data_IF_712923971462
#
_entry.id   IF_712923971462
#
_cell.length_a   1.000
_cell.length_b   1.000
_cell.length_c   1.000
_cell.angle_alpha   90.00
_cell.angle_beta   90.00
_cell.angle_gamma   90.00
#
_symmetry.space_group_name_H-M   'P 1'
#
loop_
_entity.id
_entity.type
_entity.pdbx_description
1 polymer ?
#
# COMPACT_ATOMS: atom_id res chain seq x y z
N UNK A 1 -29.27 -22.80 29.28
CA UNK A 1 -29.19 -21.25 29.23
C UNK A 1 -28.24 -20.39 29.15
N UNK A 2 -27.16 -20.73 30.42
CA UNK A 2 -25.59 -20.31 29.99
C UNK A 2 -24.96 -20.72 29.29
N UNK A 3 -25.37 -21.21 28.26
CA UNK A 3 -23.92 -21.68 26.89
C UNK A 3 -24.56 -20.57 26.06
N UNK A 4 -25.62 -20.36 25.77
CA UNK A 4 -26.41 -19.63 24.71
C UNK A 4 -25.95 -17.77 25.42
N UNK A 5 -25.78 -17.92 26.29
CA UNK A 5 -25.35 -16.25 27.10
C UNK A 5 -23.64 -15.83 26.82
N UNK A 6 -22.62 -17.47 27.20
CA UNK A 6 -20.95 -16.78 26.48
C UNK A 6 -21.31 -17.37 25.10
N UNK A 7 -21.98 -17.58 24.56
CA UNK A 7 -21.64 -17.73 22.77
C UNK A 7 -22.20 -15.95 22.32
N UNK A 8 -23.11 -15.19 23.16
CA UNK A 8 -23.64 -14.09 22.84
C UNK A 8 -22.27 -13.36 23.25
N UNK A 9 -21.84 -13.76 24.26
CA UNK A 9 -20.50 -12.41 24.83
C UNK A 9 -19.49 -12.83 24.09
N UNK A 10 -19.05 -14.21 23.96
CA UNK A 10 -17.83 -14.56 23.22
C UNK A 10 -18.20 -13.69 21.75
N UNK A 11 -19.01 -13.44 21.26
CA UNK A 11 -19.44 -12.77 19.77
C UNK A 11 -19.31 -11.41 19.66
N UNK A 12 -19.71 -10.55 21.04
CA UNK A 12 -19.52 -9.13 21.40
C UNK A 12 -18.24 -8.76 21.21
N UNK A 13 -17.61 -10.15 21.87
CA UNK A 13 -15.78 -10.06 22.07
C UNK A 13 -15.35 -10.19 20.97
N UNK A 14 -16.01 -10.63 19.94
CA UNK A 14 -15.09 -10.99 18.81
C UNK A 14 -15.38 -9.43 17.99
N UNK A 15 -16.67 -9.03 18.16
CA UNK A 15 -16.71 -7.67 16.89
C UNK A 15 -15.60 -6.91 17.71
N UNK A 16 -15.82 -6.51 18.72
CA UNK A 16 -15.13 -5.16 19.69
C UNK A 16 -13.05 -5.76 19.44
N UNK A 17 -13.09 -6.79 19.09
CA UNK A 17 -11.79 -7.65 18.57
C UNK A 17 -11.14 -7.11 17.40
N UNK A 18 -12.32 -7.41 16.04
CA UNK A 18 -12.14 -7.23 15.06
C UNK A 18 -12.59 -5.63 14.62
N UNK A 19 -13.12 -4.92 15.67
CA UNK A 19 -13.12 -3.06 15.26
C UNK A 19 -11.92 -2.79 15.73
N UNK A 20 -10.91 -3.32 16.86
CA UNK A 20 -9.32 -2.60 16.90
C UNK A 20 -8.75 -3.22 16.16
N UNK A 21 -8.74 -4.52 15.45
CA UNK A 21 -7.61 -5.16 14.27
C UNK A 21 -7.78 -4.26 13.48
N UNK A 22 -8.97 -3.59 12.96
CA UNK A 22 -9.59 -3.11 11.96
C UNK A 22 -8.28 -1.55 12.15
N UNK A 23 -8.42 -1.11 12.72
CA UNK A 23 -7.30 0.13 13.26
C UNK A 23 -5.95 -0.09 12.62
N UNK A 24 -5.51 -1.44 12.66
CA UNK A 24 -3.57 -1.83 11.87
C UNK A 24 -3.81 -2.11 11.09
N UNK A 25 -4.78 -2.33 10.21
CA UNK A 25 -4.59 -3.04 8.43
C UNK A 25 -4.04 -1.76 7.75
N UNK A 26 -3.43 -1.87 6.78
CA UNK A 26 -2.35 -0.73 6.31
C UNK A 26 -3.95 -0.31 5.10
N UNK A 27 -4.47 -1.19 4.40
CA UNK A 27 -5.48 -1.07 3.44
C UNK A 27 -6.59 -0.24 4.06
N UNK A 28 -6.59 0.47 5.32
CA UNK A 28 -7.60 1.44 5.66
C UNK A 28 -7.90 2.13 4.59
N UNK A 29 -7.16 2.66 4.19
CA UNK A 29 -7.32 3.60 2.63
C UNK A 29 -8.51 3.38 1.61
N UNK A 30 -9.10 1.87 1.86
CA UNK A 30 -10.51 1.44 0.89
C UNK A 30 -11.47 2.10 1.47
N UNK A 31 -11.39 2.33 2.78
CA UNK A 31 -12.09 2.35 3.99
C UNK A 31 -13.29 3.79 3.12
N UNK A 32 -14.71 3.94 3.66
CA UNK A 32 -15.68 4.75 3.45
C UNK A 32 -15.04 6.04 3.81
N UNK A 33 -14.68 6.36 5.41
CA UNK A 33 -13.84 7.24 6.16
C UNK A 33 -12.91 8.37 5.52
N UNK A 34 -13.16 9.41 5.27
CA UNK A 34 -11.70 10.21 4.42
C UNK A 34 -10.73 9.70 5.08
N UNK A 35 -9.79 9.37 4.04
CA UNK A 35 -8.19 9.24 4.62
C UNK A 35 -7.57 10.60 4.48
N UNK A 36 -6.90 11.03 5.74
CA UNK A 36 -6.24 12.21 5.93
C UNK A 36 -5.10 12.71 6.09
N UNK A 37 -4.75 11.75 4.80
CA UNK A 37 -3.05 11.55 4.79
C UNK A 37 -2.72 11.95 3.32
N UNK A 38 -2.05 13.12 2.82
CA UNK A 38 -1.28 13.21 2.17
C UNK A 38 0.08 13.12 1.92
N UNK A 39 0.47 12.23 0.95
CA UNK A 39 2.05 11.53 0.71
C UNK A 39 2.46 12.15 -0.19
N UNK A 40 3.41 12.89 -0.78
CA UNK A 40 4.41 13.24 -2.07
C UNK A 40 5.32 12.28 -1.89
N UNK A 41 5.23 11.92 -3.09
CA UNK A 41 6.09 10.49 -3.31
C UNK A 41 6.63 11.00 -5.09
N UNK A 42 7.88 9.78 -5.35
CA UNK A 42 8.52 9.81 -6.41
C UNK A 42 8.93 8.02 -6.29
N UNK A 43 8.89 7.75 -7.95
CA UNK A 43 8.87 6.25 -7.72
C UNK A 43 9.67 5.77 -9.00
N UNK A 44 11.04 5.21 -9.26
CA UNK A 44 12.11 4.77 -9.58
C UNK A 44 12.20 3.70 -9.52
N UNK A 45 12.34 3.43 -10.95
CA UNK A 45 12.12 1.83 -11.52
C UNK A 45 13.54 1.23 -12.40
N UNK A 46 14.67 0.62 -12.35
CA UNK A 46 15.22 -0.26 -12.69
C UNK A 46 14.74 -1.23 -13.17
N UNK A 47 15.44 -1.87 -14.75
CA UNK A 47 14.88 -3.32 -15.43
C UNK A 47 16.20 -3.45 -15.42
N UNK A 48 16.92 -4.47 -15.58
CA UNK A 48 18.11 -4.77 -16.06
C UNK A 48 19.44 -3.92 -16.12
N UNK A 49 19.33 -3.43 -15.05
CA UNK A 49 20.38 -1.73 -14.87
C UNK A 49 19.95 -0.57 -15.75
N UNK A 50 18.43 -0.69 -16.53
CA UNK A 50 18.39 0.36 -17.02
C UNK A 50 17.55 1.07 -16.22
N UNK A 51 17.63 2.43 -16.22
CA UNK A 51 16.00 2.89 -15.01
C UNK A 51 15.34 3.70 -16.03
N UNK A 52 14.07 3.07 -16.03
CA UNK A 52 12.94 3.84 -16.80
C UNK A 52 12.91 5.18 -16.48
N UNK A 53 12.30 6.04 -17.54
CA UNK A 53 12.01 7.05 -17.52
C UNK A 53 10.56 7.31 -16.94
N UNK A 54 10.46 8.76 -16.24
CA UNK A 54 8.94 8.19 -15.44
C UNK A 54 7.71 8.03 -16.48
N UNK A 55 7.61 8.75 -17.80
CA UNK A 55 6.38 8.04 -18.27
C UNK A 55 6.28 6.90 -18.90
N UNK A 56 7.53 5.64 -18.96
CA UNK A 56 7.68 4.47 -19.13
C UNK A 56 6.85 3.89 -17.64
N UNK A 57 7.31 4.79 -16.72
CA UNK A 57 6.88 3.77 -15.14
C UNK A 57 5.23 4.12 -15.09
N UNK A 58 5.06 5.33 -15.52
CA UNK A 58 3.18 5.57 -15.01
C UNK A 58 3.17 4.28 -16.16
N UNK A 59 3.09 4.13 -17.37
CA UNK A 59 2.80 3.28 -18.75
C UNK A 59 2.83 1.91 -18.11
N UNK A 60 4.01 1.58 -17.20
CA UNK A 60 3.73 0.36 -16.84
C UNK A 60 3.32 -0.34 -15.71
N UNK A 61 2.94 0.54 -14.60
CA UNK A 61 2.37 0.28 -13.60
C UNK A 61 0.48 1.31 -14.03
N UNK A 62 0.32 1.80 -15.05
CA UNK A 62 -0.99 2.82 -15.37
C UNK A 62 -1.74 3.40 -14.17
N UNK A 63 -0.39 4.21 -13.64
CA UNK A 63 -0.93 4.88 -12.57
C UNK A 63 0.30 5.90 -12.50
N UNK A 64 0.07 7.55 -11.50
CA UNK A 64 1.28 8.33 -11.70
C UNK A 64 2.13 7.79 -11.06
N UNK A 65 2.92 8.23 -11.16
CA UNK A 65 4.13 7.63 -10.51
C UNK A 65 5.36 8.82 -9.78
N UNK A 66 4.91 9.95 -9.44
CA UNK A 66 5.36 10.65 -8.19
C UNK A 66 3.91 11.98 -8.50
N UNK A 67 4.40 12.99 -7.15
CA UNK A 67 3.55 13.65 -7.03
C UNK A 67 2.99 13.42 -5.73
N UNK A 68 1.59 13.93 -5.76
CA UNK A 68 0.68 13.74 -4.31
C UNK A 68 -0.35 12.34 -4.44
N UNK A 69 0.41 11.65 -3.69
CA UNK A 69 -1.03 10.52 -3.23
C UNK A 69 -2.31 11.41 -2.07
N UNK A 70 -3.43 11.03 -2.25
CA UNK A 70 -4.51 11.57 -1.56
C UNK A 70 -4.93 10.33 -0.56
N UNK A 71 -4.34 9.25 -0.78
CA UNK A 71 -4.18 8.18 -0.04
C UNK A 71 -2.85 7.71 0.56
N UNK A 72 -2.88 6.53 1.04
CA UNK A 72 -1.72 5.69 2.10
C UNK A 72 -0.95 5.73 0.55
N UNK A 73 0.61 6.24 1.14
CA UNK A 73 1.53 5.39 0.36
C UNK A 73 1.29 3.82 0.06
N UNK A 74 0.43 3.23 0.77
CA UNK A 74 0.12 1.60 0.36
C UNK A 74 -0.23 1.30 -0.57
N UNK A 75 -1.31 2.66 -0.84
CA UNK A 75 -1.81 2.32 -2.16
C UNK A 75 -1.03 2.31 -3.36
N UNK A 76 -0.01 2.80 -3.71
CA UNK A 76 1.19 2.77 -4.38
C UNK A 76 1.85 1.94 -4.18
N UNK A 77 2.21 1.36 -3.10
CA UNK A 77 3.28 -0.21 -2.74
C UNK A 77 1.99 -1.39 -3.18
N UNK A 78 0.86 -1.05 -2.88
CA UNK A 78 -0.21 -2.36 -3.84
C UNK A 78 -0.02 -2.70 -4.96
N UNK A 79 -0.48 -1.63 -5.93
CA UNK A 79 -0.27 -1.21 -7.24
C UNK A 79 0.95 -2.12 -8.10
N UNK A 80 2.45 -1.53 -7.49
CA UNK A 80 3.58 -1.95 -7.49
C UNK A 80 3.58 -3.30 -7.37
N UNK A 81 3.29 -3.70 -6.11
CA UNK A 81 3.65 -5.29 -5.73
C UNK A 81 2.55 -6.64 -6.75
N UNK A 82 1.15 -5.53 -6.59
CA UNK A 82 0.61 -6.57 -7.90
C UNK A 82 1.11 -6.67 -9.30
N UNK A 83 1.59 -5.52 -9.60
CA UNK A 83 1.82 -5.95 -11.54
C UNK A 83 3.06 -6.86 -11.28
N UNK A 84 4.21 -6.52 -10.63
CA UNK A 84 5.72 -7.26 -10.79
C UNK A 84 5.29 -8.29 -10.31
N UNK A 85 4.32 -8.91 -9.56
CA UNK A 85 3.94 -10.37 -9.04
C UNK A 85 3.17 -10.86 -10.15
N UNK A 86 2.49 -10.36 -10.72
CA UNK A 86 1.91 -10.77 -12.17
C UNK A 86 2.14 -10.86 -13.69
N UNK A 87 2.79 -9.23 -13.92
CA UNK A 87 2.62 -9.10 -15.08
C UNK A 87 4.27 -9.02 -15.46
N UNK A 88 5.00 -8.38 -14.26
CA UNK A 88 6.36 -8.16 -14.20
C UNK A 88 7.39 -9.18 -13.55
N UNK A 89 6.96 -10.43 -13.51
CA UNK A 89 7.29 -11.25 -12.60
C UNK A 89 9.16 -11.62 -13.18
N UNK A 90 8.72 -11.60 -14.87
CA UNK A 90 10.62 -12.06 -15.61
C UNK A 90 11.23 -11.18 -15.79
N UNK A 91 11.00 -9.53 -15.24
CA UNK A 91 11.67 -8.81 -15.67
C UNK A 91 12.78 -8.18 -14.91
N UNK A 92 12.43 -9.17 -13.92
CA UNK A 92 13.82 -8.67 -12.55
C UNK A 92 13.77 -7.08 -12.06
N UNK A 93 12.71 -6.31 -12.24
CA UNK A 93 12.67 -4.99 -11.63
C UNK A 93 12.84 -4.68 -10.35
N UNK A 94 13.76 -3.58 -10.50
CA UNK A 94 13.96 -2.91 -8.75
C UNK A 94 13.17 -2.00 -8.83
N UNK A 95 12.29 -1.45 -7.70
CA UNK A 95 11.38 -0.37 -7.79
C UNK A 95 12.13 0.44 -5.98
N UNK A 96 12.34 1.30 -5.86
CA UNK A 96 12.19 2.86 -5.00
C UNK A 96 11.77 3.74 -4.74
N UNK A 97 10.66 3.79 -3.46
CA UNK A 97 9.68 4.58 -3.39
C UNK A 97 10.26 6.03 -2.57
N UNK A 98 10.34 6.89 -3.10
CA UNK A 98 11.05 7.99 -2.15
C UNK A 98 9.17 8.22 -1.37
N UNK A 99 9.11 8.77 -0.43
CA UNK A 99 8.07 9.25 0.19
C UNK A 99 7.93 9.95 1.45
N UNK A 100 7.11 11.08 1.82
CA UNK A 100 6.85 11.72 2.97
C UNK A 100 5.44 11.93 2.76
N UNK A 101 4.71 11.49 4.18
CA UNK A 101 3.32 11.69 4.57
C UNK A 101 3.26 12.79 5.50
N UNK A 102 2.15 13.74 5.70
CA UNK A 102 1.77 14.88 6.26
C UNK A 102 3.34 15.64 6.35
N UNK A 103 4.60 15.58 6.09
CA UNK A 103 5.30 16.76 5.81
C UNK A 103 6.33 16.05 7.13
N UNK A 104 6.23 14.91 7.55
CA UNK A 104 7.26 13.71 8.23
C UNK A 104 8.45 14.14 7.37
N UNK A 105 9.43 13.10 7.77
CA UNK A 105 10.25 12.66 7.28
C UNK A 105 10.92 11.69 5.79
N UNK A 106 11.95 12.06 5.02
CA UNK A 106 11.30 11.01 4.12
C UNK A 106 12.16 9.78 4.11
N UNK A 107 10.84 8.89 3.94
CA UNK A 107 11.18 7.64 3.68
C UNK A 107 11.50 7.20 2.80
N UNK A 108 11.71 5.66 2.41
CA UNK A 108 12.13 4.39 1.33
C UNK A 108 11.71 3.31 1.28
N UNK A 109 10.76 2.84 0.45
CA UNK A 109 10.34 1.78 0.52
C UNK A 109 11.01 1.09 -0.99
N UNK A 110 11.56 -0.04 -0.37
CA UNK A 110 12.03 -1.20 -1.72
C UNK A 110 11.64 -2.43 -1.92
N UNK A 111 11.37 -2.45 -3.55
CA UNK A 111 10.62 -3.61 -3.62
C UNK A 111 11.59 -4.42 -4.99
N UNK A 112 12.18 -5.63 -4.32
CA UNK A 112 13.00 -6.16 -4.95
C UNK A 112 12.57 -7.76 -5.58
N UNK A 113 12.31 -8.12 -6.66
CA UNK A 113 11.53 -9.99 -7.21
C UNK A 113 12.82 -10.61 -6.73
N UNK A 114 12.74 -11.85 -5.79
CA UNK A 114 13.13 -12.74 -5.81
C UNK A 114 13.50 -13.70 -6.75
#
# INVERSE_FOLDING_TARGET
>A
MKVRFYFGILFLLLQVGLIAYARFIPERFFCWAPYDSHTKFEVFVTINQDTLSLQETETRYNYKMNGWEQRSAHNIFSIITQYEQTYGKDDNAKVVMKYSTNGHNDLEWNYENE
#
